data_IF_755170364211
#
_entry.id   IF_755170364211
#
_cell.length_a   1.000
_cell.length_b   1.000
_cell.length_c   1.000
_cell.angle_alpha   90.00
_cell.angle_beta   90.00
_cell.angle_gamma   90.00
#
_symmetry.space_group_name_H-M   'P 1'
#
loop_
_entity.id
_entity.type
_entity.pdbx_description
1 polymer ?
#
# COMPACT_ATOMS: atom_id res chain seq x y z
N UNK A 1 12.74 12.61 57.57
CA UNK A 1 12.03 12.07 58.49
C UNK A 1 12.00 10.65 59.44
N UNK A 2 13.05 11.07 60.45
CA UNK A 2 13.34 9.58 61.36
C UNK A 2 12.18 8.46 61.58
N UNK A 3 11.38 7.29 61.11
CA UNK A 3 10.13 6.52 60.88
C UNK A 3 10.28 6.10 61.86
N UNK A 4 9.14 5.71 63.17
CA UNK A 4 9.31 5.07 64.11
C UNK A 4 9.03 3.17 63.81
N UNK A 5 9.86 2.57 64.31
CA UNK A 5 8.94 1.34 64.01
C UNK A 5 9.39 0.62 66.01
N UNK A 6 8.13 -0.01 66.49
CA UNK A 6 7.79 -0.02 68.26
C UNK A 6 7.97 -1.84 68.14
N UNK A 7 7.85 -2.07 66.87
CA UNK A 7 8.70 -3.85 67.22
C UNK A 7 10.27 -3.86 67.00
N UNK A 8 10.44 -4.58 68.51
CA UNK A 8 11.64 -4.88 68.68
C UNK A 8 12.19 -6.37 68.36
N UNK A 9 13.43 -6.16 67.70
CA UNK A 9 14.41 -8.28 68.13
C UNK A 9 15.06 -8.10 69.52
N UNK A 10 14.17 -9.33 70.34
CA UNK A 10 14.62 -9.53 71.58
C UNK A 10 16.32 -9.73 71.99
N UNK A 11 17.05 -9.90 72.56
CA UNK A 11 17.91 -10.49 72.55
C UNK A 11 19.32 -10.75 71.42
N UNK A 12 19.43 -9.74 70.64
CA UNK A 12 20.16 -9.45 69.14
C UNK A 12 21.46 -9.24 69.63
N UNK A 13 21.84 -8.82 70.80
CA UNK A 13 23.15 -8.51 71.01
C UNK A 13 24.08 -9.68 71.22
N UNK A 14 25.42 -9.86 71.08
CA UNK A 14 26.73 -10.28 71.65
C UNK A 14 26.16 -10.91 73.10
N UNK A 15 26.59 -11.88 73.25
CA UNK A 15 26.66 -12.55 74.45
C UNK A 15 24.97 -13.02 75.07
N UNK A 16 23.94 -12.56 74.12
CA UNK A 16 22.82 -12.79 74.59
C UNK A 16 22.42 -14.37 75.27
N UNK A 17 21.51 -14.42 76.33
CA UNK A 17 21.08 -15.50 76.99
C UNK A 17 20.51 -16.51 76.01
N UNK A 18 20.82 -16.93 75.08
CA UNK A 18 20.42 -17.79 74.12
C UNK A 18 21.17 -18.73 73.57
N UNK A 19 20.45 -19.86 73.09
CA UNK A 19 21.12 -21.25 72.92
C UNK A 19 21.75 -21.18 71.67
N UNK A 20 22.99 -22.11 71.31
CA UNK A 20 23.61 -21.62 69.80
C UNK A 20 22.56 -22.21 68.77
N UNK A 21 22.62 -21.89 67.55
CA UNK A 21 21.85 -22.61 66.56
C UNK A 21 21.93 -23.76 66.66
N UNK A 22 23.11 -24.69 66.02
CA UNK A 22 22.97 -25.87 65.63
C UNK A 22 22.22 -27.23 67.01
N UNK A 23 22.56 -26.39 68.30
CA UNK A 23 22.53 -27.32 69.58
C UNK A 23 20.61 -26.76 69.52
N UNK A 24 20.04 -25.88 69.21
CA UNK A 24 18.54 -25.06 68.67
C UNK A 24 17.76 -26.34 67.96
N UNK A 25 18.23 -26.29 66.55
CA UNK A 25 17.78 -27.29 65.80
C UNK A 25 17.57 -28.99 66.13
N UNK A 26 18.23 -29.47 66.81
CA UNK A 26 18.57 -30.70 67.68
C UNK A 26 17.51 -30.95 68.32
N UNK A 27 16.37 -29.66 69.67
CA UNK A 27 15.30 -30.07 69.91
C UNK A 27 14.66 -30.49 69.92
N UNK A 28 14.02 -32.22 70.47
CA UNK A 28 12.23 -32.12 70.24
C UNK A 28 11.58 -31.37 70.07
N UNK A 29 11.59 -30.34 71.17
CA UNK A 29 10.97 -29.48 71.44
C UNK A 29 10.33 -28.28 70.40
N UNK A 30 11.25 -28.36 68.87
CA UNK A 30 11.02 -27.93 67.63
C UNK A 30 9.70 -28.28 66.57
N UNK A 31 9.06 -29.47 67.17
CA UNK A 31 8.49 -30.30 66.43
C UNK A 31 7.35 -30.55 67.91
N UNK A 32 7.64 -30.95 68.93
CA UNK A 32 6.24 -31.27 69.81
C UNK A 32 6.00 -29.88 70.71
N UNK A 33 6.83 -28.60 70.83
CA UNK A 33 6.34 -27.41 71.93
C UNK A 33 7.15 -27.84 73.10
N UNK A 34 6.73 -26.75 73.42
CA UNK A 34 7.45 -26.61 74.59
C UNK A 34 6.92 -27.26 75.86
N UNK A 35 7.91 -28.66 76.59
CA UNK A 35 7.38 -29.00 78.12
C UNK A 35 6.38 -28.63 79.19
N UNK A 36 5.69 -28.57 79.87
CA UNK A 36 4.90 -28.08 80.77
C UNK A 36 5.75 -27.64 81.93
N UNK A 37 7.22 -28.65 82.04
CA UNK A 37 8.11 -28.07 83.32
C UNK A 37 9.47 -28.34 82.74
N UNK A 38 10.39 -27.77 82.99
CA UNK A 38 12.02 -28.04 82.88
C UNK A 38 12.44 -27.25 81.49
N UNK A 39 11.64 -26.10 81.20
CA UNK A 39 12.04 -25.20 80.54
C UNK A 39 12.76 -23.95 80.83
N UNK A 40 14.12 -24.71 80.22
CA UNK A 40 15.80 -23.17 80.04
C UNK A 40 15.19 -22.09 79.63
N UNK A 41 15.43 -21.10 79.84
CA UNK A 41 15.18 -19.63 79.83
C UNK A 41 16.44 -19.48 78.34
N UNK A 42 17.08 -20.27 77.79
CA UNK A 42 18.55 -19.95 76.99
C UNK A 42 17.37 -20.61 75.96
N UNK A 43 16.30 -21.62 75.55
CA UNK A 43 15.92 -22.10 75.14
C UNK A 43 14.97 -21.31 74.51
N UNK A 44 13.70 -20.83 75.47
CA UNK A 44 12.88 -19.70 75.66
C UNK A 44 13.16 -18.51 74.49
N UNK A 45 14.24 -18.33 75.25
CA UNK A 45 14.67 -17.14 74.57
C UNK A 45 15.29 -17.14 73.35
N UNK A 46 15.99 -18.03 73.07
CA UNK A 46 16.05 -18.51 71.26
C UNK A 46 14.70 -18.46 70.26
N UNK A 47 13.44 -19.13 70.79
CA UNK A 47 12.37 -18.81 70.09
C UNK A 47 11.39 -17.13 69.91
N UNK A 48 11.71 -16.49 71.07
CA UNK A 48 11.49 -15.30 71.27
C UNK A 48 12.65 -14.40 70.48
N UNK A 49 13.53 -14.70 70.59
CA UNK A 49 14.96 -14.07 69.37
C UNK A 49 13.93 -14.27 67.95
N UNK A 50 14.06 -15.85 67.47
CA UNK A 50 13.60 -16.07 66.40
C UNK A 50 12.45 -14.96 65.85
N UNK A 51 11.32 -14.97 66.50
CA UNK A 51 10.05 -14.26 66.08
C UNK A 51 10.00 -13.07 66.39
N UNK A 52 10.32 -12.45 67.16
CA UNK A 52 10.85 -10.94 67.64
C UNK A 52 11.84 -10.22 66.43
N UNK A 53 12.81 -10.86 66.06
CA UNK A 53 14.03 -10.51 64.91
C UNK A 53 13.01 -10.72 63.61
N UNK A 54 12.14 -11.55 63.20
CA UNK A 54 10.75 -11.63 61.89
C UNK A 54 10.14 -9.87 62.38
N UNK A 55 9.81 -9.94 63.66
CA UNK A 55 8.56 -9.20 63.75
C UNK A 55 9.62 -7.69 63.36
N UNK A 56 10.17 -7.44 64.11
CA UNK A 56 11.33 -6.17 64.25
C UNK A 56 11.47 -6.01 62.28
N UNK A 57 11.91 -6.76 61.49
CA UNK A 57 12.37 -6.86 60.32
C UNK A 57 11.12 -6.43 59.21
N UNK A 58 9.79 -7.13 59.29
CA UNK A 58 9.04 -6.67 58.66
C UNK A 58 8.26 -5.30 59.31
N UNK A 59 8.04 -5.08 60.34
CA UNK A 59 7.54 -3.70 61.04
C UNK A 59 8.76 -2.90 60.53
N UNK A 60 10.08 -2.62 60.35
CA UNK A 60 10.71 -2.05 59.52
C UNK A 60 10.98 -1.76 58.47
N UNK A 61 10.55 -2.62 57.91
CA UNK A 61 10.05 -2.73 55.91
C UNK A 61 8.59 -2.18 55.93
N UNK A 62 7.86 -2.23 56.43
CA UNK A 62 6.35 -1.71 56.69
C UNK A 62 6.79 0.09 56.85
N UNK A 63 7.37 0.50 58.12
CA UNK A 63 7.55 1.54 58.19
C UNK A 63 8.50 2.45 57.18
N UNK A 64 9.47 1.84 56.57
CA UNK A 64 10.13 2.45 55.17
C UNK A 64 9.37 2.59 53.99
N UNK A 65 8.95 1.95 54.13
CA UNK A 65 8.14 1.62 52.62
C UNK A 65 6.43 1.88 52.90
N UNK A 66 6.03 1.97 53.83
CA UNK A 66 4.52 2.53 53.95
C UNK A 66 4.98 4.54 53.99
N UNK A 67 5.92 5.10 54.59
CA UNK A 67 6.27 6.02 54.94
C UNK A 67 5.55 6.53 56.18
N UNK A 68 5.51 5.90 57.32
CA UNK A 68 4.63 6.06 58.31
C UNK A 68 5.13 5.06 59.58
N UNK A 69 4.82 5.54 60.56
CA UNK A 69 5.22 5.17 61.75
C UNK A 69 4.39 3.70 62.33
N UNK A 70 4.98 2.31 62.26
CA UNK A 70 4.71 1.61 62.99
C UNK A 70 4.69 1.29 64.29
N UNK A 71 3.57 1.31 65.18
CA UNK A 71 3.37 1.25 67.10
C UNK A 71 2.87 -0.01 67.32
N UNK A 72 2.94 -0.68 68.51
CA UNK A 72 2.89 -1.94 69.15
C UNK A 72 1.72 -1.62 70.24
N UNK A 73 0.18 -0.91 69.61
CA UNK A 73 -0.72 -0.40 70.24
C UNK A 73 -1.96 -1.77 70.07
N UNK A 74 -1.56 -2.75 69.62
CA UNK A 74 -2.68 -3.52 69.10
C UNK A 74 -3.77 -3.96 68.10
N UNK A 75 -3.54 -2.81 67.16
CA UNK A 75 -4.06 -1.82 65.88
C UNK A 75 -3.96 -2.89 64.99
N UNK A 76 -4.03 -3.87 64.54
CA UNK A 76 -3.91 -4.95 63.53
C UNK A 76 -4.68 -4.51 62.08
N UNK A 77 -5.83 -4.09 62.75
CA UNK A 77 -6.50 -2.90 61.12
C UNK A 77 -5.78 -1.93 60.32
N UNK A 78 -4.68 -1.58 61.12
CA UNK A 78 -3.83 -0.26 60.99
C UNK A 78 -2.29 -0.83 60.59
N UNK A 79 -1.94 -2.01 61.24
CA UNK A 79 -0.42 -2.50 60.91
C UNK A 79 -0.82 -3.51 59.39
N UNK A 80 -2.13 -3.75 59.03
CA UNK A 80 -2.50 -4.63 57.98
C UNK A 80 -2.61 -3.31 56.38
N UNK A 81 -3.25 -2.12 57.59
CA UNK A 81 -3.16 -1.38 55.91
C UNK A 81 -1.53 -0.71 55.56
N UNK A 82 -1.16 -0.78 56.27
CA UNK A 82 0.50 -0.27 56.32
C UNK A 82 1.10 -1.12 55.48
N UNK A 83 1.20 -2.53 55.72
CA UNK A 83 1.62 -3.65 55.09
C UNK A 83 0.88 -3.75 54.00
N UNK A 84 0.08 -3.02 53.34
CA UNK A 84 -0.71 -3.56 52.20
C UNK A 84 0.20 -2.15 51.45
N UNK A 85 0.01 -0.75 52.25
CA UNK A 85 0.82 -0.04 51.29
C UNK A 85 2.33 0.03 50.84
N UNK A 86 2.62 -0.54 51.98
CA UNK A 86 4.36 -0.81 52.03
C UNK A 86 4.93 -1.69 50.66
N UNK A 87 3.88 -2.90 50.67
CA UNK A 87 3.76 -3.60 49.14
C UNK A 87 3.73 -3.12 48.17
N UNK A 88 2.53 -2.25 47.98
CA UNK A 88 2.03 -1.35 46.88
C UNK A 88 3.24 -0.34 45.94
N UNK A 89 3.71 0.12 47.31
CA UNK A 89 4.23 1.20 46.91
C UNK A 89 6.03 0.80 46.47
N UNK A 90 6.23 -0.59 47.07
CA UNK A 90 7.91 -1.30 46.66
C UNK A 90 7.18 -2.09 45.46
N UNK A 91 6.05 -2.41 44.64
CA UNK A 91 5.91 -3.06 43.63
C UNK A 91 5.66 -2.01 42.44
N UNK A 92 5.21 -0.83 42.72
CA UNK A 92 5.19 0.40 42.00
C UNK A 92 6.63 1.13 41.56
N UNK A 93 7.60 1.30 42.49
CA UNK A 93 8.62 1.72 42.22
C UNK A 93 9.79 0.98 41.46
N UNK A 94 10.00 -0.49 42.10
CA UNK A 94 10.70 -1.31 41.09
C UNK A 94 10.23 -2.07 39.51
N UNK A 95 8.51 -2.06 39.43
CA UNK A 95 8.28 -2.40 37.97
C UNK A 95 7.42 -0.99 37.82
N UNK A 96 8.34 -0.40 36.89
CA UNK A 96 7.86 0.50 36.08
C UNK A 96 6.84 0.42 35.08
N UNK A 97 5.81 1.40 34.69
CA UNK A 97 5.12 1.30 33.60
C UNK A 97 6.26 0.73 32.28
N UNK A 98 5.28 1.30 31.42
CA UNK A 98 5.99 0.28 29.81
C UNK A 98 7.03 1.43 29.77
N UNK A 99 8.40 1.32 29.59
CA UNK A 99 9.18 2.75 29.08
C UNK A 99 9.91 1.47 27.88
N UNK A 100 10.96 2.55 27.05
CA UNK A 100 11.48 2.52 25.47
C UNK A 100 12.76 1.74 26.32
N UNK A 101 13.44 1.96 27.48
CA UNK A 101 15.20 1.97 28.11
C UNK A 101 14.88 0.91 29.28
N UNK A 102 13.84 0.59 29.99
CA UNK A 102 14.13 -0.41 30.85
C UNK A 102 12.56 -1.54 31.69
N UNK A 103 12.99 -2.43 31.44
CA UNK A 103 12.24 -4.00 31.40
C UNK A 103 11.14 -2.94 32.21
N UNK A 104 9.75 -3.57 32.23
CA UNK A 104 8.43 -3.12 33.34
C UNK A 104 7.67 -3.72 32.87
N UNK A 105 6.10 -4.03 33.32
CA UNK A 105 4.91 -4.74 33.03
C UNK A 105 3.98 -3.57 31.84
N UNK A 106 3.57 -4.12 30.42
CA UNK A 106 3.43 -3.58 29.75
C UNK A 106 1.49 -4.05 29.69
N UNK A 107 0.28 -2.84 29.60
CA UNK A 107 -0.74 -3.58 29.79
C UNK A 107 -1.03 -3.25 27.93
N UNK A 108 -1.75 -4.85 27.63
CA UNK A 108 -2.23 -5.09 26.31
C UNK A 108 -3.07 -3.91 25.50
N UNK A 109 -3.28 -4.02 24.54
CA UNK A 109 -4.45 -3.17 23.46
C UNK A 109 -4.91 -4.71 22.45
N UNK A 110 -5.89 -4.75 22.05
CA UNK A 110 -6.96 -5.49 21.18
C UNK A 110 -7.38 -4.08 19.75
N UNK A 111 -7.22 -3.16 20.36
CA UNK A 111 -7.73 -1.77 19.50
C UNK A 111 -6.36 -0.86 19.09
N UNK A 112 -6.47 -0.06 17.99
CA UNK A 112 -5.90 0.89 16.89
C UNK A 112 -6.00 2.27 17.74
N UNK A 113 -4.98 2.85 17.95
CA UNK A 113 -4.55 4.38 18.79
C UNK A 113 -3.78 4.45 18.41
N UNK A 114 -3.24 5.44 19.13
CA UNK A 114 -1.78 6.69 19.62
C UNK A 114 -1.42 6.41 20.93
N UNK A 115 -1.60 5.46 21.37
CA UNK A 115 -0.63 4.79 23.04
C UNK A 115 0.70 4.73 22.71
N UNK A 116 1.28 5.73 23.87
CA UNK A 116 2.54 5.47 23.89
C UNK A 116 2.71 4.01 25.39
N UNK A 117 1.69 3.71 26.02
CA UNK A 117 1.74 2.85 27.37
C UNK A 117 1.08 1.23 26.71
N UNK A 118 0.81 1.06 25.29
CA UNK A 118 0.27 -0.04 25.64
C UNK A 118 0.43 -1.16 23.91
N UNK A 119 1.10 -2.07 24.20
CA UNK A 119 1.09 -3.15 23.44
C UNK A 119 0.54 -3.97 22.69
N UNK A 120 0.45 -3.76 21.47
CA UNK A 120 -0.13 -4.44 20.67
C UNK A 120 -0.49 -6.03 20.83
N UNK A 121 -1.81 -6.33 20.70
CA UNK A 121 -1.75 -7.71 20.90
C UNK A 121 -1.33 -8.50 19.95
N UNK A 122 -0.37 -9.68 19.71
CA UNK A 122 -0.55 -10.40 18.39
C UNK A 122 -1.30 -10.47 17.39
N UNK A 123 -2.67 -11.13 18.04
CA UNK A 123 -4.37 -10.79 17.32
C UNK A 123 -4.36 -9.33 16.61
N UNK A 124 -4.29 -8.79 17.00
CA UNK A 124 -4.14 -7.04 16.48
C UNK A 124 -2.84 -7.20 15.33
N UNK A 125 -2.26 -7.19 15.74
CA UNK A 125 -0.85 -7.57 14.66
C UNK A 125 -1.35 -8.52 13.83
N UNK A 126 -1.68 -9.30 13.59
CA UNK A 126 -1.89 -10.17 12.37
C UNK A 126 -3.27 -9.65 12.09
N UNK A 127 -4.15 -8.96 12.70
CA UNK A 127 -5.52 -8.51 11.92
C UNK A 127 -5.07 -7.05 10.67
N UNK A 128 -3.69 -6.16 11.14
CA UNK A 128 -3.52 -5.33 10.68
C UNK A 128 -2.49 -6.10 9.14
N UNK A 129 -1.98 -6.94 9.71
CA UNK A 129 -1.23 -7.41 8.56
C UNK A 129 -2.14 -8.23 7.49
N UNK A 130 -3.22 -8.51 7.69
CA UNK A 130 -3.94 -9.25 6.98
C UNK A 130 -5.18 -8.42 5.59
N UNK A 131 -5.36 -6.87 6.85
CA UNK A 131 -6.14 -5.83 6.22
C UNK A 131 -5.18 -5.32 5.24
N UNK A 132 -3.22 -5.45 5.39
CA UNK A 132 -2.75 -4.52 4.70
C UNK A 132 -2.43 -4.74 3.50
N UNK A 133 -2.65 -6.77 3.30
CA UNK A 133 -2.41 -7.63 2.45
C UNK A 133 -3.39 -8.48 1.28
N UNK A 134 -4.67 -7.74 1.94
CA UNK A 134 -5.81 -7.62 1.37
C UNK A 134 -5.90 -5.93 0.30
N UNK A 135 -4.81 -4.96 0.45
CA UNK A 135 -4.95 -3.70 -0.53
C UNK A 135 -3.96 -4.04 -1.61
N UNK A 136 -4.72 -3.87 -2.93
CA UNK A 136 -3.41 -3.79 -4.14
C UNK A 136 -2.57 -4.98 -3.97
N UNK A 137 -3.69 -6.06 -3.81
CA UNK A 137 -3.10 -7.86 -3.89
C UNK A 137 -2.71 -7.89 -5.44
N UNK A 138 -1.19 -8.29 -5.66
CA UNK A 138 -0.97 -8.04 -6.93
C UNK A 138 -1.86 -9.33 -7.75
N UNK A 139 -1.95 -10.04 -7.47
CA UNK A 139 -2.26 -11.70 -7.32
C UNK A 139 -4.23 -11.43 -8.18
N UNK A 140 -4.41 -10.72 -7.01
CA UNK A 140 -6.12 -10.38 -7.08
C UNK A 140 -6.27 -9.69 -9.33
N UNK A 141 -5.29 -8.54 -9.68
CA UNK A 141 -5.58 -8.08 -10.57
C UNK A 141 -6.80 -6.99 -11.04
N UNK A 142 -6.85 -6.37 -9.41
CA UNK A 142 -7.91 -5.69 -9.29
C UNK A 142 -9.31 -6.31 -8.69
N UNK A 143 -9.23 -7.42 -8.61
CA UNK A 143 -10.50 -7.77 -7.87
C UNK A 143 -11.09 -7.05 -6.38
N UNK A 144 -9.93 -6.99 -5.69
CA UNK A 144 -10.09 -6.21 -4.60
C UNK A 144 -10.86 -4.52 -4.74
N UNK A 145 -10.87 -4.27 -5.82
CA UNK A 145 -10.96 -2.83 -6.20
C UNK A 145 -12.49 -2.66 -5.79
N UNK A 146 -12.95 -2.15 -4.75
CA UNK A 146 -14.66 -2.05 -4.29
C UNK A 146 -15.35 -0.83 -5.42
N UNK A 147 -14.93 0.22 -6.21
CA UNK A 147 -15.87 0.58 -7.09
C UNK A 147 -14.63 0.50 -8.31
N UNK A 148 -15.09 -0.20 -9.06
CA UNK A 148 -13.94 -0.05 -10.63
C UNK A 148 -14.85 0.86 -11.52
N UNK A 149 -15.94 1.81 -11.68
CA UNK A 149 -16.36 2.76 -12.09
C UNK A 149 -15.35 4.02 -11.75
N UNK A 150 -15.27 4.45 -9.80
CA UNK A 150 -14.70 5.54 -9.48
C UNK A 150 -13.19 5.65 -10.16
N UNK A 151 -12.67 3.80 -9.77
CA UNK A 151 -11.36 4.08 -9.79
C UNK A 151 -10.82 4.27 -11.49
N UNK A 152 -11.80 3.90 -12.27
CA UNK A 152 -11.55 3.96 -13.72
C UNK A 152 -11.54 5.77 -14.14
N UNK A 153 -12.38 6.44 -13.10
CA UNK A 153 -12.65 7.92 -13.76
C UNK A 153 -11.08 8.45 -12.87
N UNK A 154 -10.20 7.98 -11.66
CA UNK A 154 -9.51 8.52 -11.14
C UNK A 154 -8.55 8.30 -11.99
N UNK A 155 -8.29 7.25 -12.58
CA UNK A 155 -7.21 7.37 -13.42
C UNK A 155 -7.28 8.15 -14.48
N UNK A 156 -8.27 8.85 -15.07
CA UNK A 156 -8.77 10.17 -16.29
C UNK A 156 -8.87 9.15 -17.01
N UNK A 157 -9.22 7.82 -17.59
CA UNK A 157 -9.58 7.10 -18.47
C UNK A 157 -11.29 7.25 -18.83
N UNK A 158 -12.07 7.07 -18.15
CA UNK A 158 -13.73 7.49 -18.36
C UNK A 158 -13.99 6.72 -18.91
N UNK A 159 -14.47 7.06 -20.13
CA UNK A 159 -15.20 6.14 -21.65
C UNK A 159 -14.15 5.58 -22.16
N UNK A 160 -13.07 5.73 -22.22
CA UNK A 160 -12.03 5.19 -23.22
C UNK A 160 -11.71 4.16 -22.93
N UNK A 161 -11.63 3.86 -21.25
CA UNK A 161 -11.46 2.56 -21.00
C UNK A 161 -12.08 1.35 -21.22
N UNK A 162 -13.75 1.60 -21.67
CA UNK A 162 -14.26 0.48 -21.62
C UNK A 162 -14.48 0.47 -23.75
N UNK A 163 -13.95 1.33 -24.37
CA UNK A 163 -13.45 1.31 -25.51
C UNK A 163 -12.60 0.36 -26.50
N UNK A 164 -12.77 -0.99 -27.51
CA UNK A 164 -12.18 -1.94 -28.11
C UNK A 164 -11.29 -0.93 -28.78
N UNK A 165 -10.09 -1.61 -29.37
CA UNK A 165 -9.58 -1.38 -30.09
C UNK A 165 -9.90 -1.63 -31.59
N UNK A 166 -10.33 -0.99 -33.00
CA UNK A 166 -10.75 -1.58 -33.77
C UNK A 166 -11.34 -0.04 -34.63
N UNK A 167 -12.53 -0.50 -36.01
CA UNK A 167 -12.80 0.44 -36.59
C UNK A 167 -14.56 0.12 -36.73
N UNK A 168 -14.56 -0.28 -35.73
CA UNK A 168 -16.57 -0.30 -35.91
C UNK A 168 -16.53 0.71 -34.99
N UNK A 169 -18.39 0.70 -34.62
CA UNK A 169 -18.45 1.84 -33.84
C UNK A 169 -18.12 1.97 -32.82
N UNK A 170 -18.13 2.81 -31.71
CA UNK A 170 -17.64 2.47 -30.54
C UNK A 170 -16.69 2.00 -30.50
N UNK A 171 -15.47 1.98 -31.56
CA UNK A 171 -14.50 1.36 -31.56
C UNK A 171 -13.24 2.79 -31.44
N UNK A 172 -11.61 2.15 -30.90
CA UNK A 172 -10.70 3.53 -30.95
C UNK A 172 -9.75 2.68 -32.60
N UNK A 173 -9.90 3.55 -33.29
CA UNK A 173 -8.89 3.00 -34.50
C UNK A 173 -7.19 2.88 -33.88
N UNK A 174 -6.41 1.92 -34.05
CA UNK A 174 -5.07 2.37 -34.09
C UNK A 174 -5.10 2.86 -35.24
N UNK A 175 -3.46 3.38 -35.59
CA UNK A 175 -2.64 3.76 -36.25
C UNK A 175 -2.56 2.40 -37.72
N UNK A 176 -2.53 1.35 -37.24
CA UNK A 176 -2.50 0.37 -38.33
C UNK A 176 -3.72 0.59 -39.47
N UNK A 177 -4.37 0.94 -38.77
CA UNK A 177 -5.79 1.28 -39.60
C UNK A 177 -5.39 2.73 -40.95
N UNK A 178 -4.50 3.20 -40.37
CA UNK A 178 -4.22 4.22 -41.26
C UNK A 178 -3.04 4.37 -41.56
N UNK A 179 -3.18 2.72 -42.85
CA UNK A 179 -1.57 2.90 -43.82
C UNK A 179 -1.35 3.51 -45.05
N UNK A 180 -0.64 4.10 -45.00
CA UNK A 180 -0.23 4.98 -46.33
C UNK A 180 1.11 4.37 -46.82
N UNK A 181 1.43 5.28 -48.31
CA UNK A 181 2.65 5.48 -48.88
C UNK A 181 2.84 7.11 -49.03
N UNK A 182 3.72 7.35 -48.91
CA UNK A 182 3.76 8.93 -48.59
C UNK A 182 4.89 9.20 -49.73
N UNK A 183 4.71 8.27 -50.59
CA UNK A 183 5.44 9.23 -52.30
C UNK A 183 4.83 10.28 -52.97
N UNK A 184 5.44 10.17 -54.16
CA UNK A 184 5.11 11.42 -54.97
C UNK A 184 3.77 10.95 -55.88
N UNK A 185 3.48 9.63 -55.90
CA UNK A 185 2.16 8.96 -56.41
C UNK A 185 1.91 7.85 -55.11
N UNK A 186 0.92 8.64 -54.24
CA UNK A 186 1.32 8.04 -53.18
C UNK A 186 -0.17 7.65 -52.44
N UNK A 187 -0.56 6.97 -51.21
CA UNK A 187 -1.93 6.69 -51.26
C UNK A 187 -2.27 6.75 -49.56
N UNK A 188 -3.29 7.14 -48.74
CA UNK A 188 -3.65 6.82 -47.77
C UNK A 188 -5.55 5.66 -47.62
N UNK A 189 -4.89 5.17 -46.77
CA UNK A 189 -6.12 4.52 -45.84
C UNK A 189 -6.76 5.01 -44.94
N UNK A 190 -7.91 4.83 -44.72
CA UNK A 190 -8.59 5.43 -43.52
C UNK A 190 -9.62 4.50 -43.15
N UNK A 191 -10.22 4.44 -41.48
CA UNK A 191 -10.14 3.19 -40.94
C UNK A 191 -11.78 2.62 -41.07
N UNK A 192 -13.01 3.47 -42.14
CA UNK A 192 -13.67 3.65 -42.94
C UNK A 192 -13.74 2.73 -44.02
N UNK A 193 -12.58 2.44 -44.84
CA UNK A 193 -12.23 1.76 -45.91
C UNK A 193 -12.11 2.77 -46.77
N UNK A 194 -12.51 4.03 -46.84
CA UNK A 194 -11.83 5.31 -47.47
C UNK A 194 -10.52 4.91 -47.86
N UNK A 195 -10.23 4.74 -49.29
CA UNK A 195 -8.11 5.50 -49.64
C UNK A 195 -9.09 6.38 -50.42
N UNK A 196 -7.75 7.13 -50.30
CA UNK A 196 -7.02 8.71 -50.80
C UNK A 196 -6.09 8.49 -51.19
N UNK A 197 -5.81 8.45 -52.77
CA UNK A 197 -4.90 8.79 -53.73
C UNK A 197 -4.59 9.68 -54.27
N UNK A 198 -3.39 10.39 -54.26
CA UNK A 198 -2.43 11.16 -55.28
C UNK A 198 -1.87 10.83 -56.44
N UNK A 199 -1.16 11.69 -56.92
CA UNK A 199 0.09 11.86 -57.68
C UNK A 199 0.05 12.22 -59.45
N UNK A 200 1.16 12.10 -59.83
CA UNK A 200 1.04 12.50 -61.33
C UNK A 200 0.50 11.57 -62.44
N UNK A 201 -0.56 12.57 -63.42
CA UNK A 201 -1.69 11.94 -64.44
C UNK A 201 -0.56 12.35 -65.81
N UNK A 202 -0.17 11.35 -66.57
CA UNK A 202 0.06 11.94 -67.59
C UNK A 202 -1.46 12.03 -68.57
N UNK A 203 -1.70 13.11 -69.93
CA UNK A 203 -2.95 13.59 -69.97
C UNK A 203 -2.30 13.59 -71.69
N UNK A 204 -3.78 12.71 -72.69
CA UNK A 204 -3.67 13.10 -73.94
C UNK A 204 -4.43 13.80 -74.57
N UNK A 205 -4.61 13.81 -75.85
CA UNK A 205 -5.22 14.45 -76.63
C UNK A 205 -6.89 13.44 -77.25
N UNK A 206 -7.82 14.18 -76.54
CA UNK A 206 -9.20 13.75 -76.86
C UNK A 206 -9.65 13.43 -78.08
N UNK A 207 -9.63 12.79 -79.01
CA UNK A 207 -10.04 12.38 -80.53
C UNK A 207 -11.08 11.34 -80.47
N UNK A 208 -11.17 10.36 -79.61
CA UNK A 208 -12.08 9.58 -79.00
C UNK A 208 -12.10 9.37 -77.64
N UNK A 209 -12.92 8.67 -77.27
CA UNK A 209 -12.89 8.05 -75.51
C UNK A 209 -11.87 7.37 -75.57
N UNK A 210 -11.36 6.38 -76.33
CA UNK A 210 -10.17 5.52 -75.85
C UNK A 210 -8.96 6.26 -76.01
N UNK A 211 -8.75 7.92 -76.71
CA UNK A 211 -7.47 8.24 -77.36
C UNK A 211 -6.83 8.79 -76.16
N UNK A 212 -7.66 9.39 -74.84
CA UNK A 212 -6.68 9.81 -73.82
C UNK A 212 -5.77 8.55 -72.97
N UNK A 213 -4.94 9.19 -72.36
CA UNK A 213 -3.56 8.49 -71.14
C UNK A 213 -3.76 7.27 -70.43
N UNK A 214 -3.86 6.07 -70.59
CA UNK A 214 -4.27 5.21 -69.58
C UNK A 214 -3.11 5.51 -68.64
N UNK A 215 -3.80 6.09 -67.40
CA UNK A 215 -2.85 5.82 -65.87
C UNK A 215 -3.19 5.01 -65.03
N UNK A 216 -2.21 4.48 -63.92
CA UNK A 216 -2.11 3.57 -62.84
C UNK A 216 -2.77 4.39 -61.97
N UNK A 217 -3.66 3.95 -60.81
CA UNK A 217 -3.84 4.47 -59.59
C UNK A 217 -2.43 3.66 -58.63
N UNK A 218 -1.62 4.37 -57.73
CA UNK A 218 -0.81 3.13 -56.81
C UNK A 218 -1.20 2.32 -56.40
N UNK A 219 -2.41 1.56 -55.81
CA UNK A 219 -2.89 0.76 -55.64
C UNK A 219 -4.18 0.70 -56.29
N UNK A 220 -4.94 -0.60 -56.32
CA UNK A 220 -6.28 -1.17 -56.91
C UNK A 220 -7.15 -0.43 -55.49
N UNK A 221 -8.00 -0.02 -55.71
CA UNK A 221 -9.80 0.29 -55.35
C UNK A 221 -10.00 -0.70 -55.06
N UNK A 222 -9.99 -1.48 -53.68
CA UNK A 222 -10.80 -2.79 -53.64
C UNK A 222 -12.37 -2.91 -54.03
N UNK A 223 -12.91 -1.89 -54.04
CA UNK A 223 -14.50 -1.98 -54.46
C UNK A 223 -14.23 -0.96 -55.76
N UNK A 224 -14.11 0.46 -55.89
CA UNK A 224 -14.38 1.15 -56.59
C UNK A 224 -13.49 2.73 -56.20
N UNK A 225 -13.14 3.45 -57.53
CA UNK A 225 -12.68 5.00 -57.41
C UNK A 225 -14.35 5.44 -57.36
N UNK A 226 -14.94 6.28 -56.13
CA UNK A 226 -16.00 7.25 -56.60
C UNK A 226 -16.12 8.25 -56.95
N UNK A 227 -14.20 9.15 -57.26
CA UNK A 227 -13.81 10.45 -57.71
C UNK A 227 -12.72 10.58 -58.11
N UNK A 228 -12.38 10.98 -59.47
CA UNK A 228 -11.04 11.43 -58.95
C UNK A 228 -11.09 13.09 -59.82
N UNK A 229 -10.34 14.15 -59.59
CA UNK A 229 -10.47 15.31 -60.00
C UNK A 229 -8.50 15.61 -60.36
N UNK A 230 -8.17 16.40 -61.50
CA UNK A 230 -7.25 16.62 -61.94
C UNK A 230 -7.01 18.17 -61.46
N UNK A 231 -5.94 18.84 -61.78
CA UNK A 231 -5.30 20.08 -61.89
C UNK A 231 -3.90 20.28 -62.57
N UNK A 232 -4.35 21.35 -63.71
CA UNK A 232 -2.87 21.59 -64.57
C UNK A 232 -1.87 21.34 -63.72
N UNK A 233 -0.23 20.65 -64.20
CA UNK A 233 0.78 20.71 -63.45
C UNK A 233 1.74 21.46 -64.53
N UNK A 234 2.16 22.92 -64.12
CA UNK A 234 2.85 23.62 -64.91
C UNK A 234 2.94 25.31 -64.69
N UNK A 235 3.70 26.00 -65.11
CA UNK A 235 3.42 26.94 -65.12
C UNK A 235 2.85 28.17 -66.62
N UNK A 236 2.85 27.54 -67.22
CA UNK A 236 2.30 27.69 -68.65
C UNK A 236 0.75 27.90 -68.84
N UNK A 237 -0.03 28.71 -68.60
CA UNK A 237 -1.46 28.75 -68.60
C UNK A 237 -1.91 28.28 -70.01
N UNK A 238 -0.90 28.60 -70.83
CA UNK A 238 -0.81 27.58 -72.82
C UNK A 238 -0.60 26.56 -72.81
N UNK A 239 -0.39 26.25 -71.68
CA UNK A 239 -0.42 24.67 -71.63
C UNK A 239 -1.76 23.57 -70.52
N UNK A 240 -1.91 25.11 -69.67
CA UNK A 240 -3.44 24.77 -69.13
C UNK A 240 -4.40 24.46 -69.74
N UNK A 241 -5.00 23.32 -70.23
CA UNK A 241 -6.00 22.77 -71.06
C UNK A 241 -7.72 22.51 -70.00
N UNK A 242 -8.83 22.23 -70.70
CA UNK A 242 -9.86 21.55 -70.21
C UNK A 242 -9.54 20.32 -70.01
N UNK A 243 -9.35 19.85 -69.00
CA UNK A 243 -8.57 18.54 -67.96
C UNK A 243 -10.21 17.66 -68.19
N UNK A 244 -10.52 16.18 -68.27
CA UNK A 244 -11.18 15.43 -68.45
C UNK A 244 -10.66 13.89 -67.75
N UNK A 245 -11.39 13.32 -66.86
CA UNK A 245 -11.01 12.36 -66.73
C UNK A 245 -11.92 10.90 -66.57
N UNK A 246 -11.74 9.38 -66.92
CA UNK A 246 -12.63 8.50 -66.80
C UNK A 246 -11.96 7.55 -66.15
N UNK A 247 -12.71 6.89 -64.58
CA UNK A 247 -12.40 5.56 -64.08
C UNK A 247 -12.19 4.46 -65.28
N UNK A 248 -11.73 3.35 -65.78
CA UNK A 248 -12.15 2.82 -66.41
C UNK A 248 -12.10 1.47 -65.64
N UNK A 249 -11.61 1.58 -64.68
CA UNK A 249 -11.31 0.35 -63.40
C UNK A 249 -10.74 0.27 -62.47
N UNK A 250 -10.65 -0.33 -61.35
CA UNK A 250 -10.12 -0.22 -59.94
C UNK A 250 -8.54 -0.24 -59.94
N UNK A 251 -7.95 -0.51 -61.06
CA UNK A 251 -6.64 -0.02 -61.10
C UNK A 251 -5.95 0.90 -62.05
N UNK A 252 -6.88 1.46 -62.47
CA UNK A 252 -6.81 2.38 -63.66
C UNK A 252 -7.79 3.57 -64.17
N UNK A 253 -7.40 4.97 -64.89
CA UNK A 253 -8.23 6.26 -64.93
C UNK A 253 -7.56 6.42 -66.60
N UNK A 254 -8.37 6.93 -67.30
CA UNK A 254 -7.85 7.64 -68.61
C UNK A 254 -7.85 8.97 -68.20
N UNK A 255 -7.05 10.53 -68.86
CA UNK A 255 -6.99 11.39 -68.59
C UNK A 255 -6.67 11.96 -70.41
N UNK A 256 -7.68 12.97 -70.66
CA UNK A 256 -8.09 13.81 -71.88
C UNK A 256 -7.47 15.13 -71.32
N UNK A 257 -7.03 15.73 -72.57
CA UNK A 257 -7.10 17.36 -73.04
C UNK A 257 -7.53 17.84 -73.98
N UNK A 258 -7.51 18.94 -73.96
CA UNK A 258 -8.32 19.49 -75.51
C UNK A 258 -7.23 19.37 -76.49
N UNK A 259 -7.14 18.94 -77.83
CA UNK A 259 -6.74 18.69 -79.12
C UNK A 259 -5.89 19.92 -79.58
N UNK A 260 -6.63 21.29 -78.86
CA UNK A 260 -5.47 22.25 -79.79
C UNK A 260 -4.29 22.53 -78.99
N UNK A 261 -3.70 22.00 -78.18
CA UNK A 261 -2.70 21.99 -77.45
C UNK A 261 -1.29 21.73 -78.20
N UNK A 262 -0.59 22.12 -78.51
CA UNK A 262 0.71 21.92 -79.34
C UNK A 262 1.92 20.95 -78.68
N UNK A 263 1.71 21.02 -77.21
CA UNK A 263 2.83 19.82 -76.38
C UNK A 263 2.33 19.12 -76.47
N UNK A 264 3.68 18.03 -76.73
CA UNK A 264 3.87 16.50 -76.68
C UNK A 264 3.54 15.64 -75.79
N UNK A 265 3.96 16.20 -74.54
CA UNK A 265 3.79 15.73 -73.73
C UNK A 265 3.14 16.68 -72.21
N UNK A 266 1.61 16.72 -71.52
CA UNK A 266 1.25 16.88 -70.41
C UNK A 266 1.13 16.33 -69.01
N UNK A 267 1.62 17.08 -67.99
CA UNK A 267 1.31 16.20 -66.65
C UNK A 267 0.19 17.05 -66.09
N UNK A 268 -0.91 16.20 -65.12
CA UNK A 268 -1.82 16.72 -64.08
C UNK A 268 -1.39 16.13 -62.95
N UNK A 269 -1.59 17.18 -62.36
CA UNK A 269 -1.97 16.12 -60.12
C UNK A 269 -3.41 15.89 -60.55
N UNK A 270 -3.29 14.48 -60.16
CA UNK A 270 -4.84 13.83 -59.55
C UNK A 270 -4.84 13.60 -58.22
N UNK A 271 -5.90 14.00 -57.43
CA UNK A 271 -6.55 12.98 -56.73
C UNK A 271 -8.01 12.30 -56.68
N UNK A 272 -7.42 11.32 -55.81
CA UNK A 272 -8.82 9.93 -56.22
C UNK A 272 -9.21 9.84 -54.73
N UNK A 273 -10.41 9.24 -55.15
CA UNK A 273 -11.51 8.86 -53.73
C UNK A 273 -12.17 7.11 -53.40
N UNK A 274 -11.63 6.82 -53.26
CA UNK A 274 -12.28 5.55 -53.28
C UNK A 274 -12.69 4.41 -51.94
N UNK A 275 -12.70 3.58 -51.90
CA UNK A 275 -12.72 2.32 -51.29
C UNK A 275 -12.87 0.32 -52.00
#
# INVERSE_FOLDING_TARGET
>A
MNLKNDFKAFSVRDGANVVAQNLYEELPELQSGFPPRDLTTHILNKALRQSSTISSVVADFISTESGSDVLDDGNIAKLTAQLNKALEKKITTKISDASLTQKGIVQLTDGIGNSNTLAATQKLVSDINNNANNRLEKTQNGADIPDKNEFVKNLGLDKAANLKVGNGINQIPDMSFFTADLVKNGWQKLPSGLIIMWGLAQVYNHSSPQSGYLNNFPIPFPNQCVSITLTHRGNDPQAAGIFSSTIENKNQFRCYKNLNYHKLTTFTFFMAIGY
#
